data_IF_851807901926
#
_entry.id   IF_851807901926
#
_cell.length_a   1.000
_cell.length_b   1.000
_cell.length_c   1.000
_cell.angle_alpha   90.00
_cell.angle_beta   90.00
_cell.angle_gamma   90.00
#
_symmetry.space_group_name_H-M   'P 1'
#
loop_
_entity.id
_entity.type
_entity.pdbx_description
1 polymer ?
#
# COMPACT_ATOMS: atom_id res chain seq x y z
N UNK A 1 -22.69 -14.10 27.88
CA UNK A 1 -21.60 -14.59 26.77
C UNK A 1 -22.14 -14.18 25.42
N UNK A 2 -21.34 -13.04 25.40
CA UNK A 2 -21.59 -12.29 24.50
C UNK A 2 -20.41 -12.63 23.05
N UNK A 3 -20.87 -13.14 21.44
CA UNK A 3 -19.87 -13.52 21.05
C UNK A 3 -19.66 -12.22 20.57
N UNK A 4 -18.03 -11.87 20.74
CA UNK A 4 -17.46 -11.17 20.25
C UNK A 4 -17.57 -11.36 18.02
N UNK A 5 -18.02 -9.86 17.80
CA UNK A 5 -18.00 -9.84 16.18
C UNK A 5 -16.48 -10.00 15.39
N UNK A 6 -16.48 -11.02 14.85
CA UNK A 6 -15.27 -11.42 14.35
C UNK A 6 -15.16 -10.38 13.11
N UNK A 7 -13.45 -9.98 13.45
CA UNK A 7 -13.02 -8.57 12.19
C UNK A 7 -13.18 -9.48 11.08
N UNK A 8 -13.79 -8.49 9.69
CA UNK A 8 -14.28 -9.14 8.68
C UNK A 8 -12.85 -9.80 8.23
N UNK A 9 -13.48 -10.92 7.73
CA UNK A 9 -12.92 -12.25 7.23
C UNK A 9 -11.82 -11.63 6.06
N UNK A 10 -10.71 -11.80 6.48
CA UNK A 10 -9.68 -11.70 4.98
C UNK A 10 -9.43 -12.07 4.26
N UNK A 11 -10.40 -12.12 2.57
CA UNK A 11 -10.35 -12.70 1.15
C UNK A 11 -8.96 -13.08 0.92
N UNK A 12 -8.79 -14.36 0.70
CA UNK A 12 -7.51 -15.10 -0.05
C UNK A 12 -6.86 -14.20 -0.95
N UNK A 13 -5.30 -14.26 -1.27
CA UNK A 13 -4.74 -14.07 -2.49
C UNK A 13 -5.58 -14.67 -3.47
N UNK A 14 -5.57 -14.19 -4.44
CA UNK A 14 -6.26 -14.74 -6.25
C UNK A 14 -5.73 -14.31 -7.22
N UNK A 15 -5.91 -15.34 -7.81
CA UNK A 15 -5.23 -15.35 -9.33
C UNK A 15 -5.98 -16.02 -10.40
N UNK A 16 -7.60 -15.84 -9.69
CA UNK A 16 -8.68 -16.48 -10.86
C UNK A 16 -9.07 -15.04 -12.14
N UNK A 17 -9.44 -15.88 -13.28
CA UNK A 17 -9.57 -14.67 -14.42
C UNK A 17 -10.77 -14.16 -14.09
N UNK A 18 -11.63 -14.60 -13.23
CA UNK A 18 -13.26 -14.31 -12.74
C UNK A 18 -12.74 -12.51 -11.61
N UNK A 19 -11.98 -13.20 -11.00
CA UNK A 19 -11.24 -11.76 -10.31
C UNK A 19 -10.30 -10.49 -10.84
N UNK A 20 -9.84 -11.05 -11.93
CA UNK A 20 -8.92 -10.30 -13.12
C UNK A 20 -9.63 -9.43 -13.93
N UNK A 21 -10.86 -10.17 -14.35
CA UNK A 21 -11.77 -9.39 -14.56
C UNK A 21 -12.35 -8.40 -14.09
N UNK A 22 -13.01 -8.27 -12.75
CA UNK A 22 -13.28 -7.58 -11.67
C UNK A 22 -12.24 -6.80 -11.75
N UNK A 23 -11.42 -6.90 -11.36
CA UNK A 23 -10.16 -5.89 -11.15
C UNK A 23 -10.19 -5.04 -12.32
N UNK A 24 -9.89 -5.60 -13.81
CA UNK A 24 -9.79 -4.84 -14.97
C UNK A 24 -11.06 -3.96 -14.98
N UNK A 25 -11.91 -4.08 -14.25
CA UNK A 25 -13.76 -3.47 -14.95
C UNK A 25 -13.57 -2.08 -13.76
N UNK A 26 -12.77 -2.25 -12.77
CA UNK A 26 -12.80 -0.87 -11.88
C UNK A 26 -11.83 0.06 -11.85
N UNK A 27 -10.94 0.00 -13.03
CA UNK A 27 -9.36 0.78 -12.99
C UNK A 27 -10.61 1.69 -14.14
N UNK A 28 -10.87 3.12 -13.77
CA UNK A 28 -11.10 4.63 -14.76
C UNK A 28 -10.15 4.76 -15.62
N UNK A 29 -10.07 3.69 -16.79
CA UNK A 29 -9.15 3.86 -18.26
C UNK A 29 -9.25 5.45 -18.64
N UNK A 30 -10.51 5.90 -18.64
CA UNK A 30 -10.87 6.61 -18.86
C UNK A 30 -10.43 8.80 -18.09
N UNK A 31 -10.50 8.01 -16.94
CA UNK A 31 -9.81 9.10 -16.20
C UNK A 31 -7.82 9.35 -15.91
N UNK A 32 -7.87 8.13 -16.67
CA UNK A 32 -6.20 8.04 -16.28
C UNK A 32 -5.51 9.00 -17.71
N UNK A 33 -4.56 9.67 -17.30
CA UNK A 33 -4.02 10.59 -18.11
C UNK A 33 -3.99 10.35 -19.67
N UNK A 34 -3.97 10.86 -20.73
CA UNK A 34 -4.23 10.28 -22.18
C UNK A 34 -2.49 9.64 -22.48
N UNK A 35 -1.49 10.30 -21.91
CA UNK A 35 0.02 10.08 -21.92
C UNK A 35 0.09 8.10 -21.12
N UNK A 36 -0.87 8.00 -20.30
CA UNK A 36 -0.38 7.20 -19.69
C UNK A 36 -1.25 5.88 -20.20
N UNK A 37 -2.45 6.13 -20.79
CA UNK A 37 -3.75 5.01 -21.08
C UNK A 37 -3.27 3.94 -22.14
N UNK A 38 -2.35 4.00 -23.02
CA UNK A 38 -2.25 3.44 -24.32
C UNK A 38 -1.14 2.33 -23.46
N UNK A 39 -0.45 2.54 -22.81
CA UNK A 39 0.70 1.42 -21.67
C UNK A 39 0.01 0.92 -21.12
N UNK A 40 -1.07 1.50 -19.88
CA UNK A 40 -2.08 0.81 -18.98
C UNK A 40 -2.67 -0.21 -20.19
N UNK A 41 -3.36 -0.04 -20.46
CA UNK A 41 -4.45 -0.52 -21.64
C UNK A 41 -3.76 -1.95 -21.99
N UNK A 42 -2.27 -1.77 -22.65
CA UNK A 42 -1.54 -2.82 -23.29
C UNK A 42 -1.13 -3.89 -22.29
N UNK A 43 -1.05 -3.09 -20.90
CA UNK A 43 -0.44 -4.20 -19.73
C UNK A 43 -2.01 -5.06 -19.58
N UNK A 44 -3.31 -4.55 -19.58
CA UNK A 44 -4.39 -4.85 -18.62
C UNK A 44 -5.20 -6.06 -19.99
N UNK A 45 -4.44 -5.88 -21.34
CA UNK A 45 -5.45 -6.25 -22.53
C UNK A 45 -5.05 -8.06 -22.11
N UNK A 46 -3.75 -8.13 -22.06
CA UNK A 46 -3.18 -9.19 -22.10
C UNK A 46 -1.70 -9.47 -21.10
N UNK A 47 -1.88 -9.37 -19.30
CA UNK A 47 -1.07 -9.36 -18.28
C UNK A 47 -0.52 -10.92 -18.49
N UNK A 48 0.80 -11.30 -18.54
CA UNK A 48 1.60 -12.52 -18.33
C UNK A 48 1.23 -13.14 -17.11
N UNK A 49 0.99 -12.14 -16.01
CA UNK A 49 0.42 -12.98 -14.58
C UNK A 49 0.01 -11.59 -13.93
N UNK A 50 -1.40 -12.04 -13.13
CA UNK A 50 -2.41 -11.55 -12.35
C UNK A 50 -2.18 -11.88 -11.06
N UNK A 51 -1.78 -11.06 -9.97
CA UNK A 51 -2.46 -11.70 -8.78
C UNK A 51 -2.96 -10.34 -8.12
N UNK A 52 -4.03 -10.96 -7.56
CA UNK A 52 -4.69 -9.95 -6.18
C UNK A 52 -4.13 -10.39 -4.78
N UNK A 53 -3.33 -9.58 -3.86
CA UNK A 53 -2.86 -9.74 -2.94
C UNK A 53 -4.30 -10.14 -1.77
N UNK A 54 -3.64 -10.36 -0.85
CA UNK A 54 -4.56 -10.94 0.31
C UNK A 54 -5.38 -9.34 1.03
N UNK A 55 -6.50 -9.30 1.50
CA UNK A 55 -7.37 -8.30 1.63
C UNK A 55 -7.02 -8.09 3.24
N UNK A 56 -5.92 -7.41 3.56
CA UNK A 56 -5.97 -6.82 4.98
C UNK A 56 -6.45 -5.53 5.79
N UNK A 57 -7.03 -6.29 6.72
CA UNK A 57 -7.38 -5.45 7.79
C UNK A 57 -6.77 -4.55 8.74
N UNK A 58 -6.44 -3.40 8.82
CA UNK A 58 -5.57 -2.99 10.14
C UNK A 58 -6.00 -2.04 11.16
N UNK A 59 -5.26 -1.70 12.18
CA UNK A 59 -5.87 -0.87 13.18
C UNK A 59 -4.84 0.41 12.73
N UNK A 60 -5.36 0.94 11.92
CA UNK A 60 -4.82 2.03 11.25
C UNK A 60 -5.90 3.59 11.25
N UNK A 61 -4.94 4.57 11.67
CA UNK A 61 -6.04 5.81 11.44
C UNK A 61 -6.31 6.48 9.77
N UNK A 62 -7.27 6.48 9.17
CA UNK A 62 -7.43 6.83 8.05
C UNK A 62 -6.56 7.65 7.30
N UNK A 63 -6.13 9.02 7.69
CA UNK A 63 -5.14 10.41 7.56
C UNK A 63 -4.05 9.83 7.22
N UNK A 64 -3.72 8.79 8.15
CA UNK A 64 -2.01 8.30 7.99
C UNK A 64 -1.89 7.39 7.21
N UNK A 65 -3.02 6.39 6.22
CA UNK A 65 -3.09 5.31 6.00
C UNK A 65 -2.45 6.08 4.53
N UNK A 66 -3.90 7.03 4.33
CA UNK A 66 -3.87 7.93 3.01
C UNK A 66 -2.67 8.50 2.60
N UNK A 67 -2.13 9.06 3.53
CA UNK A 67 -0.97 10.14 3.56
C UNK A 67 0.02 8.98 2.97
N UNK A 68 0.56 8.06 3.95
CA UNK A 68 1.49 6.87 3.18
C UNK A 68 1.35 6.03 1.48
N UNK A 69 0.00 6.12 1.76
CA UNK A 69 -0.51 5.40 0.23
C UNK A 69 0.06 6.51 -0.76
N UNK A 70 -0.45 8.01 -0.56
CA UNK A 70 0.26 9.23 -1.44
C UNK A 70 1.41 9.39 -1.51
N UNK A 71 2.82 8.68 -0.53
CA UNK A 71 3.88 9.35 -0.21
C UNK A 71 4.75 7.98 -0.02
N UNK A 72 4.48 6.65 -0.59
CA UNK A 72 5.40 5.27 -0.64
C UNK A 72 6.45 6.15 -0.45
N UNK A 73 7.24 6.63 -0.46
CA UNK A 73 8.67 7.42 -0.36
C UNK A 73 9.40 7.35 1.02
N UNK A 74 8.06 7.74 1.72
CA UNK A 74 8.08 7.64 3.08
C UNK A 74 8.12 6.12 4.05
N UNK A 75 6.88 5.78 3.10
CA UNK A 75 7.12 4.46 3.92
C UNK A 75 8.79 3.57 3.71
N UNK A 76 8.80 3.71 2.61
CA UNK A 76 10.58 2.89 2.08
C UNK A 76 11.42 3.71 3.30
N UNK A 77 11.94 5.49 3.26
CA UNK A 77 12.88 5.19 3.98
C UNK A 77 12.49 5.34 5.79
N UNK A 78 11.58 5.25 6.45
CA UNK A 78 11.50 4.55 7.07
C UNK A 78 12.18 3.44 7.60
N UNK A 79 11.41 2.17 6.52
CA UNK A 79 11.94 1.10 6.84
C UNK A 79 13.71 0.86 6.73
N UNK A 80 13.86 1.65 5.73
CA UNK A 80 15.38 1.78 5.82
C UNK A 80 16.06 2.15 6.50
N UNK A 81 15.94 3.32 7.29
CA UNK A 81 16.24 4.06 8.60
C UNK A 81 16.24 3.06 9.49
N UNK A 82 14.85 2.53 9.60
CA UNK A 82 15.07 1.38 10.83
C UNK A 82 15.94 -0.07 10.61
N UNK A 83 16.35 -0.23 9.04
CA UNK A 83 17.62 -1.41 9.06
C UNK A 83 17.04 -2.10 8.30
N UNK A 84 15.38 -2.55 8.37
CA UNK A 84 14.49 -3.70 7.94
C UNK A 84 14.72 -3.49 6.22
N UNK A 85 15.10 -2.85 5.40
CA UNK A 85 14.98 -3.27 3.99
C UNK A 85 15.86 -2.31 3.14
N UNK A 86 16.89 -2.53 2.32
CA UNK A 86 17.72 -2.33 1.64
C UNK A 86 17.08 -1.52 0.30
N UNK A 87 15.44 -1.67 -0.28
CA UNK A 87 14.88 -1.21 -1.07
C UNK A 87 14.95 0.57 -0.97
N UNK A 88 15.26 1.48 -1.59
CA UNK A 88 14.90 2.71 -2.16
C UNK A 88 13.97 3.05 -2.87
N UNK A 89 13.37 4.29 -2.45
CA UNK A 89 12.13 4.51 -3.44
C UNK A 89 12.26 6.45 -3.66
N UNK A 90 12.70 6.76 -4.93
CA UNK A 90 13.43 8.27 -4.66
C UNK A 90 11.87 8.93 -5.65
N UNK A 91 11.49 9.84 -5.24
CA UNK A 91 10.44 10.53 -5.83
C UNK A 91 11.09 11.92 -6.69
N UNK A 92 11.24 11.62 -8.07
CA UNK A 92 11.90 12.15 -9.14
C UNK A 92 10.82 13.49 -9.61
N UNK A 93 9.47 13.15 -9.51
CA UNK A 93 8.08 14.58 -9.98
C UNK A 93 7.47 14.11 -9.43
N UNK A 94 6.09 14.97 -9.38
CA UNK A 94 5.14 15.06 -8.60
C UNK A 94 4.43 13.32 -8.67
N UNK A 95 4.78 12.78 -9.37
CA UNK A 95 3.76 11.38 -9.92
C UNK A 95 5.25 10.09 -9.80
N UNK A 96 6.51 10.29 -10.35
CA UNK A 96 7.16 9.08 -10.56
C UNK A 96 8.29 9.17 -9.10
N UNK A 97 8.22 8.08 -8.72
CA UNK A 97 9.26 7.83 -8.18
C UNK A 97 10.48 6.37 -8.70
N UNK A 98 11.46 6.64 -8.56
CA UNK A 98 12.34 5.41 -9.03
C UNK A 98 12.71 4.44 -7.97
N UNK A 99 12.92 3.42 -8.08
CA UNK A 99 13.17 2.11 -7.03
C UNK A 99 14.14 1.32 -7.27
N UNK A 100 14.88 0.70 -6.52
CA UNK A 100 16.12 -0.04 -6.69
C UNK A 100 15.72 -1.00 -5.06
N UNK A 101 15.71 -2.47 -5.30
CA UNK A 101 15.92 -3.44 -4.52
C UNK A 101 17.17 -3.50 -3.66
N UNK A 102 18.55 -3.31 -4.12
CA UNK A 102 19.92 -3.67 -3.80
C UNK A 102 20.05 -4.73 -3.94
N UNK A 103 19.09 -5.67 -4.60
CA UNK A 103 19.39 -7.47 -5.09
C UNK A 103 19.05 -7.61 -6.57
N UNK A 104 19.04 -6.44 -7.26
CA UNK A 104 19.13 -6.71 -8.62
C UNK A 104 17.98 -6.03 -9.81
N UNK A 105 16.91 -5.62 -8.87
CA UNK A 105 15.42 -5.04 -9.44
C UNK A 105 15.89 -3.35 -9.38
N UNK A 106 15.64 -2.33 -10.74
CA UNK A 106 15.41 -1.42 -10.65
C UNK A 106 14.02 -0.93 -11.83
N UNK A 107 13.89 0.20 -11.47
CA UNK A 107 12.54 0.30 -12.23
C UNK A 107 11.74 1.95 -11.98
N UNK A 108 10.93 2.54 -11.94
CA UNK A 108 10.06 3.18 -11.93
C UNK A 108 8.98 3.05 -11.85
N UNK A 109 8.14 3.75 -11.10
CA UNK A 109 6.59 3.61 -10.38
C UNK A 109 5.88 5.14 -10.72
N UNK A 110 4.55 5.30 -11.40
CA UNK A 110 4.09 6.20 -11.85
C UNK A 110 2.85 6.07 -11.35
N UNK A 111 2.08 7.07 -10.62
CA UNK A 111 1.06 7.67 -9.91
C UNK A 111 -0.03 7.64 -11.61
N UNK A 112 -0.93 7.21 -12.27
CA UNK A 112 -1.49 7.40 -13.64
C UNK A 112 -2.82 7.43 -13.25
N UNK A 113 -3.66 7.69 -12.30
CA UNK A 113 -4.78 7.65 -11.46
C UNK A 113 -4.73 7.79 -10.32
N UNK A 114 -5.68 8.84 -9.12
CA UNK A 114 -5.75 8.09 -8.19
C UNK A 114 -7.25 8.95 -7.65
N UNK A 115 -7.75 8.37 -6.94
CA UNK A 115 -8.86 9.22 -6.35
C UNK A 115 -8.36 8.93 -4.25
N UNK A 116 -8.78 9.60 -3.85
CA UNK A 116 -8.48 9.52 -2.39
C UNK A 116 -10.05 10.40 -1.32
N UNK A 117 -10.24 10.08 -0.69
CA UNK A 117 -11.15 10.84 0.04
C UNK A 117 -11.79 10.23 1.54
N UNK A 118 -12.44 11.04 2.39
CA UNK A 118 -12.11 10.61 3.79
C UNK A 118 -12.45 9.67 4.00
N UNK A 119 -11.53 8.93 5.08
CA UNK A 119 -12.04 7.35 6.10
C UNK A 119 -11.00 6.58 4.94
N UNK A 120 -10.03 7.20 4.55
CA UNK A 120 -9.15 6.04 3.50
C UNK A 120 -9.89 5.05 1.87
N UNK A 121 -10.91 6.22 2.08
CA UNK A 121 -11.65 5.36 0.64
C UNK A 121 -10.75 5.91 -1.19
N UNK A 122 -9.72 5.36 -0.60
CA UNK A 122 -8.38 5.61 -1.58
C UNK A 122 -8.84 4.44 -2.88
N UNK A 123 -8.48 4.95 -4.09
CA UNK A 123 -7.99 4.40 -5.66
C UNK A 123 -6.76 4.53 -6.42
N UNK A 124 -5.72 4.13 -6.11
CA UNK A 124 -4.46 4.78 -6.81
C UNK A 124 -4.14 3.57 -7.94
N UNK A 125 -3.95 3.94 -8.84
CA UNK A 125 -3.33 3.22 -9.88
C UNK A 125 -1.98 3.45 -10.63
N UNK A 126 -1.24 2.57 -10.52
CA UNK A 126 0.13 2.87 -10.71
C UNK A 126 0.38 2.27 -12.04
N UNK A 127 1.51 2.93 -12.83
CA UNK A 127 1.70 2.18 -13.80
C UNK A 127 3.18 2.07 -13.46
N UNK A 128 4.02 1.00 -13.14
CA UNK A 128 5.48 0.50 -13.13
C UNK A 128 6.55 -0.27 -14.00
N UNK A 129 7.48 0.31 -14.53
CA UNK A 129 8.26 -0.74 -15.83
C UNK A 129 9.63 -0.79 -14.88
N UNK A 130 10.32 -1.95 -15.16
CA UNK A 130 11.49 -2.48 -14.45
C UNK A 130 12.10 -3.68 -15.03
N UNK A 131 13.29 -3.66 -14.64
CA UNK A 131 14.45 -5.01 -15.31
C UNK A 131 14.50 -5.65 -13.76
N UNK A 132 14.81 -6.97 -14.10
CA UNK A 132 15.84 -7.65 -12.76
C UNK A 132 16.73 -8.29 -13.41
N UNK A 133 18.35 -7.96 -13.14
CA UNK A 133 19.27 -8.09 -13.38
C UNK A 133 20.26 -9.10 -12.62
N UNK A 134 19.94 -10.79 -12.18
CA UNK A 134 20.35 -11.60 -11.18
C UNK A 134 20.43 -12.99 -11.51
N UNK A 135 20.85 -14.15 -10.56
CA UNK A 135 20.97 -15.00 -10.91
C UNK A 135 19.70 -15.65 -10.16
N UNK A 136 18.93 -16.45 -11.06
CA UNK A 136 19.86 -17.80 -12.06
C UNK A 136 19.64 -16.92 -13.47
N UNK A 137 19.15 -16.15 -13.74
CA UNK A 137 18.43 -15.42 -15.29
C UNK A 137 20.19 -15.08 -16.21
N UNK A 138 20.40 -15.18 -16.70
CA UNK A 138 21.41 -14.61 -18.11
C UNK A 138 21.26 -13.76 -18.64
N UNK A 139 20.04 -12.95 -19.15
CA UNK A 139 19.37 -12.00 -19.39
C UNK A 139 18.90 -11.39 -18.61
N UNK A 140 18.35 -10.02 -18.50
CA UNK A 140 17.62 -9.29 -17.99
C UNK A 140 16.39 -9.29 -17.90
N UNK A 141 15.49 -9.60 -17.06
CA UNK A 141 13.90 -9.61 -17.04
C UNK A 141 13.54 -8.30 -17.15
N UNK A 142 12.76 -8.04 -17.86
CA UNK A 142 11.89 -6.85 -17.91
C UNK A 142 10.23 -6.89 -18.21
N UNK A 143 9.72 -6.29 -17.22
CA UNK A 143 8.71 -6.18 -16.87
C UNK A 143 8.06 -4.79 -17.03
N UNK A 144 6.41 -4.53 -17.33
CA UNK A 144 5.91 -3.26 -17.19
C UNK A 144 4.14 -3.91 -16.49
N UNK A 145 4.57 -2.96 -15.37
CA UNK A 145 3.27 -4.16 -14.44
C UNK A 145 2.11 -2.59 -14.06
N UNK A 146 0.77 -2.80 -13.98
CA UNK A 146 -0.45 -1.87 -13.44
C UNK A 146 -0.35 -2.63 -11.69
N UNK A 147 -0.35 -1.46 -11.13
CA UNK A 147 -1.06 -1.71 -9.44
C UNK A 147 -2.14 -1.02 -9.12
N UNK A 148 -2.81 -1.56 -8.45
CA UNK A 148 -4.10 -0.72 -7.92
C UNK A 148 -4.27 -1.20 -6.80
N UNK A 149 -4.22 0.06 -5.97
CA UNK A 149 -4.42 -0.21 -4.40
C UNK A 149 -5.73 0.65 -4.08
N UNK A 150 -6.42 -0.16 -3.28
CA UNK A 150 -8.00 0.27 -2.87
C UNK A 150 -7.86 -0.12 -1.49
N UNK A 151 -8.25 0.91 -1.17
CA UNK A 151 -8.85 1.18 0.48
C UNK A 151 -9.97 1.58 1.09
N UNK A 152 -10.54 1.40 2.38
CA UNK A 152 -11.73 1.74 2.78
C UNK A 152 -11.56 1.98 4.51
N UNK A 153 -12.14 2.79 5.10
CA UNK A 153 -11.88 2.51 6.31
C UNK A 153 -13.57 1.81 7.05
N UNK A 154 -13.42 1.13 7.89
CA UNK A 154 -14.66 0.67 8.68
C UNK A 154 -14.79 1.13 10.47
N UNK A 155 -15.90 1.57 10.65
CA UNK A 155 -15.95 2.05 12.21
C UNK A 155 -16.32 0.83 13.04
N UNK A 156 -15.68 0.55 14.25
CA UNK A 156 -15.93 -0.37 14.99
C UNK A 156 -17.48 -0.36 15.90
N UNK A 157 -17.69 -0.73 16.88
CA UNK A 157 -18.82 -0.47 17.42
C UNK A 157 -18.19 0.29 18.78
N UNK A 158 -16.99 0.56 19.15
CA UNK A 158 -16.36 0.80 19.94
C UNK A 158 -15.79 2.45 19.53
N UNK A 159 -16.53 2.74 18.33
CA UNK A 159 -15.63 4.11 17.35
C UNK A 159 -14.34 3.98 16.31
N UNK A 160 -13.66 2.57 17.13
CA UNK A 160 -12.58 2.83 16.73
C UNK A 160 -12.30 2.60 14.85
N UNK A 161 -11.53 3.25 14.40
CA UNK A 161 -11.61 2.83 12.89
C UNK A 161 -10.89 1.97 12.53
N UNK A 162 -10.40 1.28 11.51
CA UNK A 162 -10.07 -0.39 10.46
C UNK A 162 -9.58 0.47 9.28
N UNK A 163 -8.81 0.28 8.85
CA UNK A 163 -8.74 0.20 7.70
C UNK A 163 -8.26 -1.02 6.83
N UNK A 164 -9.12 -1.24 5.96
CA UNK A 164 -9.12 -2.74 5.13
C UNK A 164 -8.29 -2.42 3.78
N UNK A 165 -7.71 -2.29 3.44
CA UNK A 165 -6.57 -2.40 1.38
C UNK A 165 -6.59 -3.65 1.03
N UNK A 166 -6.62 -3.59 -0.33
CA UNK A 166 -5.90 -4.92 -1.53
C UNK A 166 -5.23 -4.08 -2.37
N UNK A 167 -4.44 -4.70 -2.90
CA UNK A 167 -3.83 -4.37 -3.53
C UNK A 167 -3.71 -5.81 -5.38
N UNK A 168 -3.95 -5.10 -6.12
CA UNK A 168 -3.93 -6.19 -7.69
C UNK A 168 -2.82 -6.01 -8.40
N UNK A 169 -2.40 -6.82 -8.98
CA UNK A 169 -1.10 -6.71 -9.99
C UNK A 169 -1.28 -7.06 -11.07
N UNK A 170 -1.15 -6.66 -12.22
CA UNK A 170 -1.39 -6.79 -13.80
C UNK A 170 1.17 -6.48 -13.97
N UNK A 171 1.03 -7.69 -14.34
CA UNK A 171 2.37 -7.56 -14.75
C UNK A 171 2.89 -8.13 -16.50
N UNK A 172 3.33 -7.83 -17.33
CA UNK A 172 3.66 -8.12 -18.47
C UNK A 172 4.83 -8.38 -18.71
N UNK A 173 5.67 -9.42 -18.96
CA UNK A 173 7.08 -9.59 -19.12
C UNK A 173 7.22 -9.48 -20.33
N UNK A 174 8.57 -8.69 -20.62
CA UNK A 174 8.87 -9.05 -21.88
C UNK A 174 10.41 -9.71 -22.10
N UNK A 175 9.71 -10.67 -23.22
CA UNK A 175 10.42 -11.90 -24.15
C UNK A 175 10.12 -12.74 -24.88
N UNK A 176 10.38 -13.63 -26.16
CA UNK A 176 9.65 -14.72 -26.45
C UNK A 176 9.58 -15.84 -26.41
N UNK A 177 9.63 -16.20 -24.86
CA UNK A 177 9.44 -17.29 -24.31
C UNK A 177 8.63 -17.44 -23.06
N UNK A 178 7.10 -16.42 -23.04
CA UNK A 178 6.85 -16.23 -22.20
C UNK A 178 5.75 -17.44 -21.22
N UNK A 179 5.64 -18.35 -21.77
CA UNK A 179 5.14 -19.76 -20.76
C UNK A 179 5.94 -20.45 -19.91
N UNK A 180 7.08 -20.55 -20.28
CA UNK A 180 8.14 -21.57 -19.24
C UNK A 180 8.78 -20.38 -18.10
N UNK A 181 9.26 -19.18 -18.57
CA UNK A 181 9.06 -18.14 -17.85
C UNK A 181 8.27 -17.96 -16.57
N UNK A 182 7.31 -17.59 -16.80
CA UNK A 182 5.80 -17.09 -16.53
C UNK A 182 5.81 -18.22 -15.28
N UNK A 183 5.71 -19.38 -15.75
CA UNK A 183 5.25 -21.07 -15.03
C UNK A 183 6.68 -21.30 -13.87
N UNK A 184 7.79 -20.92 -14.26
CA UNK A 184 8.84 -20.84 -13.42
C UNK A 184 8.85 -19.88 -12.11
N UNK A 185 8.35 -18.61 -12.85
CA UNK A 185 8.20 -17.57 -11.95
C UNK A 185 7.19 -16.97 -11.28
N UNK A 186 5.78 -17.81 -11.66
CA UNK A 186 4.99 -17.48 -11.00
C UNK A 186 5.06 -17.67 -9.75
N UNK A 187 5.07 -18.99 -9.08
CA UNK A 187 5.10 -19.00 -7.88
C UNK A 187 5.33 -17.85 -6.65
N UNK A 188 7.21 -17.89 -7.52
CA UNK A 188 8.09 -17.37 -6.39
C UNK A 188 7.10 -15.76 -6.41
N UNK A 189 6.95 -15.07 -7.50
CA UNK A 189 6.43 -13.57 -7.26
C UNK A 189 5.11 -13.50 -6.82
N UNK A 190 4.07 -14.53 -6.91
CA UNK A 190 2.62 -14.81 -6.06
C UNK A 190 3.18 -13.78 -4.55
N UNK A 191 3.83 -15.52 -3.95
CA UNK A 191 4.09 -15.85 -2.30
C UNK A 191 4.80 -14.14 -1.95
N UNK A 192 5.85 -13.74 -2.80
CA UNK A 192 6.81 -12.73 -2.28
C UNK A 192 6.19 -11.86 -2.18
N UNK A 193 4.92 -11.07 -3.33
CA UNK A 193 4.39 -10.12 -3.25
C UNK A 193 3.16 -10.04 -2.10
N UNK A 194 2.59 -10.98 -2.02
CA UNK A 194 1.56 -11.55 -0.83
C UNK A 194 2.29 -11.03 0.60
N UNK A 195 3.38 -11.91 0.90
CA UNK A 195 4.23 -11.00 1.88
C UNK A 195 4.25 -9.74 2.24
N UNK A 196 5.28 -9.06 1.02
CA UNK A 196 5.57 -7.82 0.68
C UNK A 196 4.14 -7.02 1.52
N UNK A 197 3.00 -7.10 0.83
CA UNK A 197 1.94 -6.28 1.20
C UNK A 197 1.48 -7.05 2.48
N UNK A 198 1.40 -8.17 2.91
CA UNK A 198 1.18 -8.38 4.17
C UNK A 198 1.80 -7.81 5.21
N UNK A 199 3.50 -7.59 5.13
CA UNK A 199 4.21 -6.88 6.12
C UNK A 199 4.08 -5.51 6.02
N UNK A 200 3.89 -4.89 4.70
CA UNK A 200 3.91 -3.77 4.45
C UNK A 200 2.94 -3.49 5.88
N UNK A 201 0.87 -3.97 5.14
CA UNK A 201 0.50 -3.76 5.88
C UNK A 201 0.24 -3.75 7.61
N UNK A 202 0.72 -4.36 7.94
CA UNK A 202 1.36 -4.68 9.42
C UNK A 202 2.16 -3.45 10.04
N UNK A 203 2.97 -3.42 8.98
CA UNK A 203 4.27 -2.08 9.53
C UNK A 203 3.31 -1.04 9.75
N UNK A 204 2.38 -0.26 9.34
CA UNK A 204 1.24 0.65 8.98
C UNK A 204 0.50 0.71 9.76
N UNK A 205 0.00 -0.43 10.23
CA UNK A 205 -0.39 -0.58 11.99
C UNK A 205 0.07 -0.63 12.91
N UNK A 206 1.62 -0.84 13.01
CA UNK A 206 2.25 -0.80 14.25
C UNK A 206 2.89 1.07 13.72
N UNK A 207 3.30 1.65 12.82
CA UNK A 207 3.52 3.09 12.89
C UNK A 207 1.99 3.54 12.99
N UNK A 208 0.99 3.48 12.75
CA UNK A 208 -0.49 4.05 13.61
C UNK A 208 -0.55 4.14 14.74
N UNK A 209 -0.27 3.09 15.37
CA UNK A 209 0.00 2.84 17.09
C UNK A 209 0.58 3.55 17.36
N UNK A 210 1.93 3.50 16.89
CA UNK A 210 2.93 4.60 17.42
C UNK A 210 3.07 5.94 17.41
N UNK A 211 2.58 6.62 16.67
CA UNK A 211 2.13 7.74 16.18
C UNK A 211 0.56 8.32 17.06
N UNK A 212 0.07 7.39 17.44
CA UNK A 212 -1.25 7.27 18.54
C UNK A 212 -0.33 7.52 19.88
N UNK A 213 0.52 6.95 20.26
CA UNK A 213 0.76 6.99 21.88
C UNK A 213 2.13 7.74 22.03
N UNK A 214 3.07 8.16 20.83
CA UNK A 214 4.60 8.41 20.74
C UNK A 214 4.69 9.55 19.33
N UNK A 215 3.77 10.06 19.18
CA UNK A 215 4.54 10.58 17.68
C UNK A 215 5.49 12.01 17.78
N UNK A 216 6.22 11.98 18.78
CA UNK A 216 7.17 12.46 19.07
C UNK A 216 8.14 11.48 18.79
N UNK A 217 8.38 10.22 18.72
CA UNK A 217 9.31 9.30 18.11
C UNK A 217 8.98 9.32 16.64
N UNK A 218 8.20 9.37 16.41
CA UNK A 218 7.80 9.69 14.70
C UNK A 218 8.64 10.98 14.12
N UNK A 219 8.17 12.21 14.98
CA UNK A 219 8.56 12.96 14.37
C UNK A 219 10.16 13.39 14.21
N UNK A 220 10.92 12.65 15.50
CA UNK A 220 12.48 12.05 15.33
C UNK A 220 13.00 11.45 14.75
N UNK A 221 12.01 10.28 13.66
CA UNK A 221 12.86 9.98 12.81
C UNK A 221 12.25 10.56 11.87
N UNK A 222 11.32 11.11 11.74
CA UNK A 222 11.32 12.22 10.38
C UNK A 222 12.61 13.21 9.94
N UNK A 223 12.71 14.16 11.14
CA UNK A 223 13.87 14.56 11.13
C UNK A 223 15.45 14.03 10.32
N UNK A 224 15.27 12.72 11.03
CA UNK A 224 15.84 12.11 10.75
C UNK A 224 16.61 11.67 9.35
N UNK A 225 15.53 11.55 8.47
CA UNK A 225 15.37 11.26 6.89
C UNK A 225 15.71 12.58 6.21
N UNK A 226 16.95 12.77 6.17
CA UNK A 226 17.36 13.60 5.30
C UNK A 226 17.10 13.19 3.67
N UNK A 227 17.26 12.08 2.96
CA UNK A 227 16.61 11.64 1.60
C UNK A 227 15.21 11.88 1.60
N UNK A 228 14.47 12.22 2.21
CA UNK A 228 13.22 12.81 2.03
C UNK A 228 13.39 14.54 2.00
N UNK A 229 12.45 15.00 1.26
CA UNK A 229 12.15 16.80 1.30
C UNK A 229 11.61 16.75 2.20
N UNK A 230 11.34 18.88 2.34
CA UNK A 230 11.21 18.85 3.69
C UNK A 230 9.21 18.75 3.99
N UNK A 231 8.59 18.78 2.73
CA UNK A 231 6.88 18.62 2.95
C UNK A 231 6.74 17.72 3.08
N UNK A 232 7.26 16.29 2.56
CA UNK A 232 7.10 15.07 3.20
C UNK A 232 7.55 14.61 4.55
N UNK A 233 8.66 14.82 4.80
CA UNK A 233 9.22 14.95 6.67
C UNK A 233 7.73 15.55 7.30
N UNK A 234 8.09 16.98 6.55
CA UNK A 234 6.95 17.59 7.46
C UNK A 234 5.18 16.73 6.97
N UNK A 235 5.17 16.26 6.26
CA UNK A 235 3.58 15.52 6.38
C UNK A 235 3.72 14.50 7.01
N UNK A 236 4.52 13.68 7.32
CA UNK A 236 4.65 12.46 8.16
C UNK A 236 4.65 12.92 9.50
N UNK A 237 5.28 14.18 10.02
CA UNK A 237 5.17 14.69 11.27
C UNK A 237 3.71 14.82 11.72
N UNK A 238 2.69 15.94 10.64
CA UNK A 238 1.71 16.60 10.75
C UNK A 238 0.56 14.90 10.74
N UNK A 239 0.74 14.22 9.90
CA UNK A 239 0.08 12.86 10.34
C UNK A 239 -0.01 12.20 11.70
N UNK A 240 1.17 12.18 11.61
CA UNK A 240 1.47 11.44 13.30
C UNK A 240 0.56 12.44 14.24
N UNK A 241 1.00 14.02 14.65
CA UNK A 241 0.35 14.33 15.25
C UNK A 241 -1.35 14.20 15.69
N UNK A 242 -2.00 13.83 14.59
CA UNK A 242 -3.26 13.96 13.98
C UNK A 242 -3.34 12.87 14.21
N UNK A 243 -2.63 11.53 14.77
CA UNK A 243 -3.13 10.56 14.72
C UNK A 243 -3.27 10.18 16.49
N UNK A 244 -2.32 10.91 16.99
CA UNK A 244 -2.34 11.48 18.59
C UNK A 244 -3.46 12.10 19.12
N UNK A 245 -3.79 12.87 18.21
CA UNK A 245 -5.17 13.82 18.78
C UNK A 245 -6.89 12.98 18.67
N UNK A 246 -6.50 12.21 17.49
CA UNK A 246 -7.98 11.54 17.18
C UNK A 246 -7.93 10.34 18.38
N UNK A 247 -6.17 9.48 18.75
CA UNK A 247 -6.30 8.81 20.11
C UNK A 247 -7.16 9.42 21.15
N UNK A 248 -6.34 10.66 21.48
CA UNK A 248 -7.26 11.40 22.77
C UNK A 248 -8.03 11.16 22.52
N UNK A 249 -9.15 11.53 21.65
CA UNK A 249 -10.44 12.03 21.22
C UNK A 249 -11.29 10.94 21.71
N UNK A 250 -10.95 10.01 20.94
CA UNK A 250 -11.05 8.52 20.95
C UNK A 250 -11.52 7.75 22.28
N UNK A 251 -10.39 8.45 23.35
CA UNK A 251 -10.28 7.31 24.72
C UNK A 251 -11.68 8.64 25.55
N UNK A 252 -11.29 9.43 25.54
CA UNK A 252 -12.05 10.45 26.25
C UNK A 252 -13.61 10.05 25.64
N UNK A 253 -14.41 10.15 24.60
CA UNK A 253 -15.34 9.44 24.02
C UNK A 253 -15.91 8.27 24.71
N UNK A 254 -15.18 7.30 24.46
CA UNK A 254 -15.56 5.78 25.49
C UNK A 254 -15.20 5.89 26.64
N UNK A 255 -14.31 6.86 27.62
CA UNK A 255 -14.71 6.94 29.16
C UNK A 255 -15.69 7.86 29.37
N UNK A 256 -16.00 8.54 28.61
CA UNK A 256 -17.69 9.77 29.00
C UNK A 256 -18.64 8.08 29.13
N UNK A 257 -18.82 7.10 27.47
CA UNK A 257 -19.99 6.40 27.32
C UNK A 257 -19.44 5.31 28.57
N UNK A 258 -18.37 5.09 28.87
CA UNK A 258 -19.07 3.68 29.90
C UNK A 258 -18.99 4.44 31.23
N UNK A 259 -19.15 6.04 31.85
CA UNK A 259 -19.55 6.42 32.63
C UNK A 259 -21.29 6.43 32.68
N UNK A 260 -21.75 6.80 31.55
CA UNK A 260 -23.10 7.08 31.34
C UNK A 260 -23.91 5.60 31.43
N UNK A 261 -23.16 4.68 31.16
CA UNK A 261 -23.99 3.61 31.23
C UNK A 261 -23.80 2.68 32.85
N UNK A 262 -22.43 3.37 33.53
CA UNK A 262 -22.78 2.89 35.14
C UNK A 262 -23.43 3.56 35.75
N UNK A 263 -24.02 4.70 35.72
CA UNK A 263 -24.64 5.72 36.23
C UNK A 263 -26.57 5.50 35.98
N UNK A 264 -26.88 4.86 34.81
CA UNK A 264 -28.27 3.90 34.65
C UNK A 264 -28.57 2.60 34.80
N UNK A 265 -27.70 1.91 36.02
CA UNK A 265 -28.12 0.66 36.32
C UNK A 265 -28.09 1.21 38.07
#
# INVERSE_FOLDING_TARGET
>A
MATAARAGESSEASTSEATQAESRRSIPLAKIDPQFRPAVAAVLADPTIFRRMPTSVVDCRPELFTFLALNPEVMVEIWRHLGVSQVTLTRIDERTCKISDGAGTTGTIIVVEQTCEEGAQNRIVMLASGSFEGKPFQQPISAQCVLVLTSGSKEETNGRRFVAARMDAFIKLDRMSLALVAKAVHPFVGQTADRNFTDTMLFVSNLSYTAEKRPEAIEQVAIDMKNLDQPRRQGLIKAAYQCAEAGRQWELTRTRQASLETTNR
#
